data_IF_356886129371
#
_entry.id   IF_356886129371
#
_cell.length_a   1.000
_cell.length_b   1.000
_cell.length_c   1.000
_cell.angle_alpha   90.00
_cell.angle_beta   90.00
_cell.angle_gamma   90.00
#
_symmetry.space_group_name_H-M   'P 1'
#
loop_
_entity.id
_entity.type
_entity.pdbx_description
1 polymer ?
#
# COMPACT_ATOMS: atom_id res chain seq x y z
N UNK A 1 10.65 8.09 -11.66
CA UNK A 1 10.37 7.02 -11.85
C UNK A 1 10.70 6.20 -12.38
N UNK A 2 10.60 4.65 -12.30
CA UNK A 2 11.33 3.67 -13.13
C UNK A 2 10.40 2.58 -13.40
N UNK A 3 11.03 2.35 -14.72
CA UNK A 3 9.50 1.50 -15.19
C UNK A 3 10.65 0.11 -16.22
N UNK A 4 9.98 -0.91 -15.80
CA UNK A 4 10.32 -2.55 -16.39
C UNK A 4 9.56 -3.47 -16.53
N UNK A 5 9.74 -4.19 -17.34
CA UNK A 5 8.86 -5.50 -18.03
C UNK A 5 9.05 -6.52 -16.54
N UNK A 6 8.50 -7.62 -16.41
CA UNK A 6 8.48 -8.73 -15.66
C UNK A 6 8.56 -9.50 -16.43
N UNK A 7 9.18 -10.81 -16.32
CA UNK A 7 9.51 -11.77 -17.10
C UNK A 7 7.99 -12.52 -18.19
N UNK A 8 8.75 -13.01 -18.89
CA UNK A 8 7.17 -13.85 -19.73
C UNK A 8 6.62 -14.63 -19.26
N UNK A 9 7.31 -15.74 -18.13
CA UNK A 9 6.53 -16.84 -17.31
C UNK A 9 6.41 -16.70 -16.01
N UNK A 10 5.42 -16.25 -15.09
CA UNK A 10 4.97 -16.84 -13.80
C UNK A 10 6.60 -17.28 -13.11
N UNK A 11 7.56 -17.04 -13.40
CA UNK A 11 8.91 -18.10 -12.13
C UNK A 11 9.40 -17.26 -11.45
N UNK A 12 9.40 -17.42 -9.94
CA UNK A 12 10.16 -16.69 -8.71
C UNK A 12 11.60 -16.20 -9.38
N UNK A 13 12.42 -16.98 -9.97
CA UNK A 13 13.47 -16.57 -10.43
C UNK A 13 13.94 -15.24 -11.21
N UNK A 14 13.40 -15.59 -12.06
CA UNK A 14 13.11 -14.31 -13.70
C UNK A 14 12.58 -13.29 -12.45
N UNK A 15 11.15 -13.01 -11.47
CA UNK A 15 10.63 -12.43 -10.97
C UNK A 15 11.83 -11.43 -9.79
N UNK A 16 12.37 -12.42 -8.90
CA UNK A 16 13.46 -12.07 -8.09
C UNK A 16 14.67 -11.72 -8.78
N UNK A 17 14.95 -11.82 -10.31
CA UNK A 17 15.95 -10.91 -10.36
C UNK A 17 15.93 -9.61 -11.05
N UNK A 18 14.47 -9.11 -11.84
CA UNK A 18 13.80 -8.53 -12.08
C UNK A 18 13.90 -7.14 -10.80
N UNK A 19 13.03 -7.70 -9.92
CA UNK A 19 13.21 -7.11 -8.52
C UNK A 19 14.63 -6.51 -7.78
N UNK A 20 15.47 -7.60 -8.19
CA UNK A 20 16.59 -6.73 -7.76
C UNK A 20 17.59 -6.15 -8.23
N UNK A 21 17.25 -6.24 -9.78
CA UNK A 21 17.74 -5.05 -10.88
C UNK A 21 16.96 -3.82 -10.52
N UNK A 22 16.42 -3.76 -10.42
CA UNK A 22 15.04 -2.83 -10.22
C UNK A 22 15.57 -2.07 -8.81
N UNK A 23 15.90 -2.35 -8.04
CA UNK A 23 16.27 -1.82 -6.47
C UNK A 23 17.87 -1.42 -6.55
N UNK A 24 18.83 -2.34 -7.31
CA UNK A 24 19.61 -1.45 -7.83
C UNK A 24 19.85 -0.51 -8.46
N UNK A 25 18.55 0.00 -9.51
CA UNK A 25 18.39 1.22 -10.39
C UNK A 25 17.99 1.86 -9.74
N UNK A 26 16.96 1.66 -8.34
CA UNK A 26 16.28 2.26 -7.20
C UNK A 26 17.41 3.40 -6.62
N UNK A 27 18.10 2.44 -6.15
CA UNK A 27 19.50 2.88 -5.38
C UNK A 27 20.45 3.96 -6.02
N UNK A 28 20.82 3.61 -7.01
CA UNK A 28 21.54 4.73 -7.69
C UNK A 28 20.60 6.26 -8.36
N UNK A 29 19.52 5.68 -8.94
CA UNK A 29 18.37 7.05 -8.67
C UNK A 29 18.28 7.63 -7.65
N UNK A 30 18.67 7.04 -6.34
CA UNK A 30 18.34 8.42 -5.48
C UNK A 30 19.36 8.69 -5.26
N UNK A 31 21.17 8.85 -5.29
CA UNK A 31 21.70 9.22 -5.01
C UNK A 31 21.95 10.72 -6.29
N UNK A 32 21.13 10.61 -7.26
CA UNK A 32 20.52 12.13 -7.87
C UNK A 32 19.69 12.43 -7.53
N UNK A 33 18.90 12.22 -6.52
CA UNK A 33 17.84 12.72 -6.13
C UNK A 33 18.30 13.99 -4.63
N UNK A 34 16.99 14.89 -5.03
CA UNK A 34 17.21 15.46 -3.51
C UNK A 34 16.40 14.70 -2.18
N UNK A 35 16.32 14.86 -1.18
CA UNK A 35 15.93 14.22 0.01
C UNK A 35 14.01 13.92 -0.36
N UNK A 36 13.84 14.71 -0.46
CA UNK A 36 12.13 15.17 -0.92
C UNK A 36 12.44 14.40 -1.65
N UNK A 37 12.53 14.43 -2.92
CA UNK A 37 12.03 14.06 -4.05
C UNK A 37 12.81 12.37 -4.15
N UNK A 38 13.53 11.81 -3.27
CA UNK A 38 13.62 9.97 -3.23
C UNK A 38 12.70 9.58 -2.68
N UNK A 39 11.75 10.27 -1.62
CA UNK A 39 10.67 10.03 -1.07
C UNK A 39 9.58 9.28 -2.14
N UNK A 40 9.07 10.45 -3.16
CA UNK A 40 8.41 9.96 -4.23
C UNK A 40 8.90 8.93 -5.24
N UNK A 41 10.16 8.22 -5.01
CA UNK A 41 10.55 7.48 -5.79
C UNK A 41 10.12 6.32 -6.00
N UNK A 42 9.34 6.04 -7.49
CA UNK A 42 8.53 4.56 -7.38
C UNK A 42 9.15 3.88 -8.43
N UNK A 43 8.61 2.75 -8.40
CA UNK A 43 8.85 1.98 -9.45
C UNK A 43 7.66 0.80 -10.24
N UNK A 44 7.34 0.99 -11.34
CA UNK A 44 6.55 0.42 -12.19
C UNK A 44 7.08 -0.97 -12.71
N UNK A 45 6.21 -2.12 -12.35
CA UNK A 45 6.60 -3.40 -13.10
C UNK A 45 5.39 -3.63 -13.54
N UNK A 46 5.85 -4.35 -15.34
CA UNK A 46 4.84 -4.68 -16.19
C UNK A 46 4.50 -5.96 -16.31
N UNK A 47 3.48 -6.78 -15.91
CA UNK A 47 3.38 -7.81 -16.75
C UNK A 47 3.26 -8.26 -17.98
N UNK A 48 3.40 -9.54 -18.28
CA UNK A 48 3.51 -9.95 -19.96
C UNK A 48 1.60 -10.23 -20.39
N UNK A 49 1.47 -9.60 -21.31
CA UNK A 49 0.11 -9.68 -22.14
C UNK A 49 -0.33 -11.37 -21.33
N UNK A 50 -2.08 -10.68 -20.39
CA UNK A 50 -2.93 -11.53 -20.25
C UNK A 50 -2.16 -12.27 -18.93
N UNK A 51 -1.19 -11.65 -18.25
CA UNK A 51 -1.19 -12.11 -16.79
C UNK A 51 -1.75 -11.87 -16.07
N UNK A 52 -2.82 -11.07 -15.88
CA UNK A 52 -3.82 -10.38 -15.16
C UNK A 52 -4.50 -11.61 -14.45
N UNK A 53 -4.32 -12.51 -15.97
CA UNK A 53 -5.86 -13.30 -15.40
C UNK A 53 -5.19 -14.98 -14.19
N UNK A 54 -3.92 -14.92 -14.44
CA UNK A 54 -3.45 -15.80 -14.13
C UNK A 54 -2.76 -15.66 -12.15
N UNK A 55 -3.68 -16.52 -11.45
CA UNK A 55 -3.07 -16.73 -9.77
C UNK A 55 -1.37 -16.41 -9.89
N UNK A 56 -0.85 -16.81 -10.00
CA UNK A 56 0.22 -17.35 -10.43
C UNK A 56 1.02 -15.69 -10.42
N UNK A 57 1.03 -15.12 -11.38
CA UNK A 57 1.31 -13.65 -11.59
C UNK A 57 0.87 -12.80 -10.47
N UNK A 58 -0.42 -13.55 -9.72
CA UNK A 58 -0.70 -12.26 -8.89
C UNK A 58 -0.11 -12.19 -7.77
N UNK A 59 0.31 -13.69 -7.20
CA UNK A 59 0.83 -14.28 -6.28
C UNK A 59 1.90 -13.52 -5.88
N UNK A 60 3.13 -13.28 -6.96
CA UNK A 60 4.27 -12.86 -7.29
C UNK A 60 4.25 -11.38 -7.04
N UNK A 61 3.41 -10.72 -8.40
CA UNK A 61 3.21 -8.98 -8.02
C UNK A 61 3.07 -8.86 -6.39
N UNK A 62 2.41 -9.45 -5.48
CA UNK A 62 1.99 -9.08 -4.50
C UNK A 62 3.50 -9.47 -3.45
N UNK A 63 4.12 -10.04 -3.77
CA UNK A 63 4.91 -10.34 -2.85
C UNK A 63 6.29 -9.36 -3.79
N UNK A 64 6.49 -9.12 -4.86
CA UNK A 64 7.17 -7.99 -5.19
C UNK A 64 6.40 -6.80 -4.81
N UNK A 65 5.27 -6.23 -4.45
CA UNK A 65 5.20 -5.35 -3.92
C UNK A 65 4.99 -5.12 -2.31
N UNK A 66 5.35 -5.99 -1.65
CA UNK A 66 5.69 -5.70 -0.40
C UNK A 66 7.08 -5.47 0.26
N UNK A 67 7.95 -5.74 -0.36
CA UNK A 67 9.30 -4.91 -0.25
C UNK A 67 9.24 -3.72 -0.57
N UNK A 68 9.03 -3.04 0.38
CA UNK A 68 9.44 -1.12 0.08
C UNK A 68 10.58 -0.61 0.66
N UNK A 69 11.43 -1.18 0.73
CA UNK A 69 12.87 -0.43 1.68
C UNK A 69 13.84 -0.19 0.75
N UNK A 70 13.21 0.59 -0.49
CA UNK A 70 14.51 1.50 -1.27
C UNK A 70 12.90 2.50 -2.07
N UNK A 71 12.25 1.59 -2.94
CA UNK A 71 11.45 2.25 -3.70
C UNK A 71 10.46 1.42 -3.47
N UNK A 72 8.95 2.57 -3.57
CA UNK A 72 7.39 1.92 -3.75
C UNK A 72 7.51 0.97 -4.85
N UNK A 73 7.06 -0.42 -5.10
CA UNK A 73 6.99 -0.92 -6.21
C UNK A 73 5.37 -1.16 -6.62
N UNK A 74 4.92 -0.45 -7.85
CA UNK A 74 3.64 -1.26 -8.34
C UNK A 74 3.85 -1.78 -9.69
N UNK A 75 2.44 -3.38 -9.62
CA UNK A 75 2.80 -3.89 -10.40
C UNK A 75 1.57 -4.30 -11.42
N UNK A 76 1.69 -3.77 -12.55
CA UNK A 76 0.68 -3.40 -13.98
C UNK A 76 0.56 -4.99 -14.62
N UNK A 77 -0.80 -5.97 -14.26
CA UNK A 77 -0.70 -7.13 -14.75
C UNK A 77 -1.31 -7.04 -16.01
N UNK A 78 -1.26 -7.16 -17.29
CA UNK A 78 -1.87 -6.68 -18.23
C UNK A 78 -2.87 -7.99 -18.72
N UNK A 79 -4.09 -7.18 -19.13
CA UNK A 79 -5.16 -8.30 -19.74
C UNK A 79 -4.74 -8.84 -21.07
N UNK A 80 -5.48 -9.96 -21.10
CA UNK A 80 -5.19 -11.22 -22.22
C UNK A 80 -5.42 -9.66 -23.83
N UNK A 81 -6.94 -9.35 -23.49
CA UNK A 81 -7.51 -8.47 -24.43
C UNK A 81 -6.53 -6.88 -24.82
N UNK A 82 -5.70 -6.28 -25.69
CA UNK A 82 -5.06 -5.31 -25.76
C UNK A 82 -6.32 -4.24 -26.00
N UNK A 83 -7.90 -4.38 -26.22
CA UNK A 83 -8.84 -3.50 -26.26
C UNK A 83 -8.98 -3.02 -24.64
N UNK A 84 -8.59 -3.75 -23.02
CA UNK A 84 -8.99 -3.58 -22.49
C UNK A 84 -7.55 -2.56 -21.70
N UNK A 85 -6.84 -2.72 -22.50
CA UNK A 85 -5.24 -1.77 -21.88
C UNK A 85 -5.81 -0.50 -21.10
N UNK A 86 -6.15 0.17 -21.86
CA UNK A 86 -6.62 2.03 -21.41
C UNK A 86 -7.46 1.63 -20.00
N UNK A 87 -8.66 1.09 -20.30
CA UNK A 87 -9.20 0.97 -18.81
C UNK A 87 -8.93 0.34 -17.47
N UNK A 88 -7.95 -0.99 -17.80
CA UNK A 88 -6.79 -1.74 -16.82
C UNK A 88 -5.69 -0.56 -16.26
N UNK A 89 -5.54 0.19 -17.31
CA UNK A 89 -4.48 0.69 -16.80
C UNK A 89 -4.85 1.97 -15.75
N UNK A 90 -6.08 2.22 -16.62
CA UNK A 90 -6.51 3.49 -15.70
C UNK A 90 -7.07 2.98 -14.14
N UNK A 91 -7.41 1.77 -14.12
CA UNK A 91 -7.51 0.93 -12.73
C UNK A 91 -6.05 0.90 -11.39
N UNK A 92 -5.24 0.50 -12.53
CA UNK A 92 -3.76 0.26 -12.03
C UNK A 92 -3.41 1.49 -11.39
N UNK A 93 -3.54 2.57 -12.25
CA UNK A 93 -3.06 4.46 -11.85
C UNK A 93 -3.78 4.51 -10.59
N UNK A 94 -5.19 4.27 -10.56
CA UNK A 94 -5.83 4.93 -9.08
C UNK A 94 -5.01 4.30 -7.85
N UNK A 95 -4.33 3.31 -7.85
CA UNK A 95 -3.61 2.62 -6.80
C UNK A 95 -2.30 3.22 -6.92
N UNK A 96 -2.21 4.23 -7.53
CA UNK A 96 -0.86 5.03 -7.26
C UNK A 96 -0.73 6.70 -7.01
N UNK A 97 0.05 7.30 -6.19
CA UNK A 97 -0.21 8.39 -6.01
C UNK A 97 -0.13 9.39 -7.21
N UNK A 98 -0.41 9.03 -8.76
CA UNK A 98 -0.68 9.24 -9.68
C UNK A 98 -1.74 9.72 -9.98
N UNK A 99 -2.57 9.50 -8.94
CA UNK A 99 -4.51 9.07 -9.48
C UNK A 99 -4.74 10.52 -9.09
N UNK A 100 -4.13 11.11 -8.46
CA UNK A 100 -5.14 12.66 -8.24
C UNK A 100 -6.12 12.64 -8.01
N UNK A 101 -6.73 11.82 -6.81
CA UNK A 101 -7.83 11.30 -6.84
C UNK A 101 -9.12 12.77 -6.35
N UNK A 102 -8.21 13.98 -5.74
CA UNK A 102 -8.55 15.26 -5.61
C UNK A 102 -9.25 15.85 -6.74
N UNK A 103 -8.40 15.27 -8.03
CA UNK A 103 -8.66 16.66 -8.92
C UNK A 103 -9.53 16.21 -10.29
N UNK A 104 -10.59 15.03 -9.70
CA UNK A 104 -11.47 14.56 -11.02
C UNK A 104 -13.06 15.10 -9.83
N UNK A 105 -14.01 15.54 -10.55
CA UNK A 105 -14.99 15.98 -10.17
C UNK A 105 -16.14 14.64 -10.13
N UNK A 106 -15.59 13.61 -10.23
CA UNK A 106 -15.86 12.23 -9.38
C UNK A 106 -16.67 12.16 -8.09
N UNK A 107 -18.13 11.93 -8.77
CA UNK A 107 -19.17 12.51 -7.83
C UNK A 107 -18.82 10.36 -7.52
N UNK A 108 -17.58 10.54 -6.47
CA UNK A 108 -17.79 9.17 -5.52
C UNK A 108 -19.49 9.26 -4.93
N UNK A 109 -19.74 8.08 -4.63
CA UNK A 109 -20.68 7.91 -4.33
C UNK A 109 -20.21 8.52 -2.64
N UNK A 110 -20.66 9.60 -2.40
CA UNK A 110 -20.62 10.58 -1.13
C UNK A 110 -21.49 9.20 0.02
N UNK A 111 -21.20 8.29 0.24
CA UNK A 111 -20.27 7.50 1.96
C UNK A 111 -19.51 9.00 1.90
N UNK A 112 -19.32 10.20 2.47
CA UNK A 112 -18.00 11.00 3.32
C UNK A 112 -17.23 10.12 4.29
N UNK A 113 -15.85 10.40 3.81
CA UNK A 113 -15.09 9.86 5.29
C UNK A 113 -15.99 10.51 6.43
N UNK A 114 -16.73 11.48 6.05
CA UNK A 114 -17.71 11.63 7.31
C UNK A 114 -18.52 10.74 7.95
N UNK A 115 -18.81 9.75 6.96
CA UNK A 115 -19.80 8.64 7.80
C UNK A 115 -18.68 7.45 8.26
N UNK A 116 -17.68 7.45 8.00
CA UNK A 116 -16.77 6.68 8.82
C UNK A 116 -16.04 7.52 10.03
N UNK A 117 -15.93 9.42 10.02
CA UNK A 117 -15.69 9.83 11.38
C UNK A 117 -17.25 10.36 12.34
N UNK A 118 -18.83 9.85 11.38
CA UNK A 118 -19.53 9.97 12.02
C UNK A 118 -19.96 8.35 12.53
N UNK A 119 -19.19 7.26 11.70
CA UNK A 119 -19.93 6.11 12.76
C UNK A 119 -19.01 6.40 13.74
N UNK A 120 -17.22 6.69 13.21
CA UNK A 120 -16.36 7.26 14.16
C UNK A 120 -17.11 8.87 15.25
N UNK A 121 -17.90 8.41 15.28
CA UNK A 121 -18.74 9.64 16.77
C UNK A 121 -17.40 10.01 17.71
N UNK A 122 -17.82 10.83 18.13
CA UNK A 122 -17.36 11.14 19.45
C UNK A 122 -18.07 10.56 20.19
N UNK A 123 -18.74 9.38 19.86
CA UNK A 123 -19.45 8.34 21.05
C UNK A 123 -18.37 8.33 22.06
N UNK A 124 -19.14 8.24 23.21
CA UNK A 124 -18.11 7.08 24.40
C UNK A 124 -17.32 6.29 23.26
N UNK A 125 -16.10 6.26 23.84
CA UNK A 125 -14.71 5.98 23.46
C UNK A 125 -14.85 4.17 23.83
N UNK A 126 -15.53 3.62 23.26
CA UNK A 126 -16.01 2.29 23.29
C UNK A 126 -15.31 1.67 24.38
N UNK A 127 -16.35 0.79 25.50
CA UNK A 127 -15.73 0.64 26.76
C UNK A 127 -15.14 -0.68 26.88
N UNK A 128 -14.67 -1.07 25.36
CA UNK A 128 -14.01 -2.40 25.13
C UNK A 128 -12.60 -2.22 25.12
N UNK A 129 -11.71 -2.69 24.60
CA UNK A 129 -10.50 -3.03 24.75
C UNK A 129 -9.75 -1.72 24.14
N UNK A 130 -10.58 -1.64 22.59
CA UNK A 130 -9.86 -1.12 21.49
C UNK A 130 -10.16 0.50 21.87
N UNK A 131 -11.43 0.58 22.68
CA UNK A 131 -11.38 2.12 23.21
C UNK A 131 -10.68 2.48 24.27
N UNK A 132 -10.15 1.20 25.48
CA UNK A 132 -9.08 1.81 26.27
C UNK A 132 -7.82 1.57 25.70
N UNK A 133 -7.43 1.26 24.44
CA UNK A 133 -6.24 1.72 23.78
C UNK A 133 -5.91 3.06 23.26
N UNK A 134 -7.57 3.44 22.96
CA UNK A 134 -7.69 4.80 21.88
C UNK A 134 -7.25 5.92 22.95
N UNK A 135 -7.78 5.83 24.22
CA UNK A 135 -7.76 6.44 25.27
C UNK A 135 -6.27 6.88 25.48
N UNK A 136 -5.79 5.72 26.27
CA UNK A 136 -4.31 5.58 26.88
C UNK A 136 -3.43 6.42 25.42
N UNK A 137 -3.58 6.45 24.40
CA UNK A 137 -2.70 6.48 23.47
C UNK A 137 -2.74 8.03 23.21
N UNK A 138 -4.25 9.00 23.51
CA UNK A 138 -4.54 10.04 23.38
C UNK A 138 -4.24 10.88 24.32
N UNK A 139 -3.41 10.72 25.18
CA UNK A 139 -3.28 11.18 26.57
C UNK A 139 -1.51 12.11 26.14
N UNK A 140 -1.52 13.25 26.22
CA UNK A 140 -0.92 14.10 25.65
C UNK A 140 0.55 14.37 25.93
N UNK A 141 0.99 13.24 27.36
CA UNK A 141 2.23 13.47 28.18
C UNK A 141 2.49 12.32 28.68
N UNK A 142 1.79 11.26 27.80
CA UNK A 142 2.05 9.75 28.41
C UNK A 142 3.72 9.00 27.52
N UNK A 143 4.24 8.15 28.97
CA UNK A 143 5.79 7.88 29.16
C UNK A 143 5.46 6.59 27.52
N UNK A 144 5.99 6.50 27.06
CA UNK A 144 6.19 5.03 25.82
C UNK A 144 6.25 3.77 26.54
N UNK A 145 7.13 3.86 27.54
CA UNK A 145 6.87 2.52 28.24
C UNK A 145 5.97 2.14 29.10
N UNK A 146 5.13 3.01 29.87
CA UNK A 146 3.80 2.88 30.86
C UNK A 146 2.63 2.62 29.38
N UNK A 147 2.92 3.15 28.27
CA UNK A 147 2.00 3.38 27.39
C UNK A 147 1.65 1.54 27.11
N UNK A 148 3.04 1.25 26.92
CA UNK A 148 3.12 -0.50 26.82
C UNK A 148 2.44 -1.12 27.73
N UNK A 149 2.46 -0.93 28.91
CA UNK A 149 1.97 -1.93 29.97
C UNK A 149 0.56 -1.49 29.82
N UNK A 150 0.23 -0.54 29.94
CA UNK A 150 -1.28 -0.27 29.71
C UNK A 150 -2.04 -0.94 28.79
N UNK A 151 -1.83 -0.78 27.49
CA UNK A 151 -2.37 -1.83 26.29
C UNK A 151 -1.92 -3.47 26.17
N UNK A 152 -0.79 -3.95 27.32
CA UNK A 152 -0.78 -5.36 27.35
C UNK A 152 -2.07 -5.64 28.89
N UNK A 153 -1.79 -4.83 29.72
CA UNK A 153 -2.75 -5.26 31.31
C UNK A 153 -4.26 -5.13 30.52
N UNK A 154 -4.45 -4.01 29.33
CA UNK A 154 -6.09 -4.00 28.72
C UNK A 154 -6.03 -5.33 28.20
N UNK A 155 -5.36 -6.02 27.17
CA UNK A 155 -5.27 -6.95 26.53
C UNK A 155 -5.61 -8.56 27.31
N UNK A 156 -4.87 -8.11 28.41
CA UNK A 156 -4.74 -9.95 29.03
C UNK A 156 -6.33 -9.33 30.03
N UNK A 157 -6.86 -8.61 30.60
CA UNK A 157 -7.90 -8.53 30.98
C UNK A 157 -9.04 -8.58 29.66
N UNK A 158 -9.00 -8.34 28.79
CA UNK A 158 -10.07 -9.17 27.97
C UNK A 158 -9.76 -10.84 27.50
N UNK A 159 -8.92 -11.52 27.78
CA UNK A 159 -8.56 -12.60 27.36
C UNK A 159 -8.85 -13.67 28.32
N UNK A 160 -9.05 -13.26 30.35
CA UNK A 160 -9.88 -13.80 31.15
C UNK A 160 -11.55 -14.08 31.23
N UNK A 161 -12.37 -12.91 30.19
CA UNK A 161 -13.80 -12.96 30.24
C UNK A 161 -14.14 -14.13 28.47
#
# INVERSE_FOLDING_TARGET
MLLTLLPEAPDEEGMSDVVRRVRNQCVVARSYLSPPAALDLHAILLGPRGSEGVDRWRALALIAERDERVARKLVWLRPTDARADEQSFDDFVKRSFLARPWVTDAIFSMAPLDNVSRAAAYGDVPRDTAGEWIRAASEPEVDTDQLVEELVASWQRRSAR
#
